data_IF_843577050704
#
_entry.id   IF_843577050704
#
_cell.length_a   1.000
_cell.length_b   1.000
_cell.length_c   1.000
_cell.angle_alpha   90.00
_cell.angle_beta   90.00
_cell.angle_gamma   90.00
#
_symmetry.space_group_name_H-M   'P 1'
#
loop_
_entity.id
_entity.type
_entity.pdbx_description
1 polymer ?
#
# COMPACT_ATOMS: atom_id res chain seq x y z
N UNK A 1 26.47 22.53 22.72
CA UNK A 1 26.90 21.82 21.21
C UNK A 1 26.16 20.32 21.56
N UNK A 2 26.62 19.21 22.68
CA UNK A 2 26.67 18.09 22.75
C UNK A 2 25.17 17.74 23.75
N UNK A 3 24.89 18.83 24.34
CA UNK A 3 22.99 19.16 24.22
C UNK A 3 22.01 18.73 23.35
N UNK A 4 22.15 19.94 21.86
CA UNK A 4 21.86 19.76 20.84
C UNK A 4 21.53 18.77 19.81
N UNK A 5 23.11 17.88 19.91
CA UNK A 5 23.03 16.99 19.39
C UNK A 5 22.27 15.25 19.88
N UNK A 6 22.27 15.22 21.38
CA UNK A 6 21.42 14.92 21.88
C UNK A 6 19.52 14.71 21.99
N UNK A 7 19.26 15.99 21.34
CA UNK A 7 17.61 16.16 20.91
C UNK A 7 17.51 15.59 19.83
N UNK A 8 18.46 15.93 18.67
CA UNK A 8 17.89 16.22 17.39
C UNK A 8 18.80 14.54 16.49
N UNK A 9 19.84 14.26 17.14
CA UNK A 9 19.61 12.60 16.72
C UNK A 9 18.84 11.61 16.64
N UNK A 10 18.04 11.19 17.36
CA UNK A 10 16.71 10.59 17.44
C UNK A 10 15.89 10.93 16.47
N UNK A 11 15.83 12.25 16.15
CA UNK A 11 14.61 13.05 15.07
C UNK A 11 15.34 12.36 13.92
N UNK A 12 16.73 12.48 13.20
CA UNK A 12 17.05 12.33 12.11
C UNK A 12 17.00 10.83 12.04
N UNK A 13 16.99 9.75 13.19
CA UNK A 13 17.30 8.22 13.05
C UNK A 13 15.76 8.33 12.84
N UNK A 14 14.80 8.62 13.23
CA UNK A 14 13.28 8.38 13.35
C UNK A 14 13.08 8.54 11.62
N UNK A 15 13.41 9.99 11.12
CA UNK A 15 13.34 10.14 9.46
C UNK A 15 13.71 8.63 8.80
N UNK A 16 14.85 8.15 8.78
CA UNK A 16 15.22 7.05 8.11
C UNK A 16 14.66 6.09 8.39
N UNK A 17 14.08 5.79 9.54
CA UNK A 17 13.44 4.55 9.96
C UNK A 17 12.21 4.74 9.32
N UNK A 18 11.51 5.78 8.94
CA UNK A 18 10.33 5.92 8.23
C UNK A 18 10.39 5.57 6.89
N UNK A 19 11.53 5.59 6.16
CA UNK A 19 11.91 5.13 4.85
C UNK A 19 11.98 3.51 4.96
N UNK A 20 12.95 3.15 5.48
CA UNK A 20 12.71 1.41 5.72
C UNK A 20 11.65 1.26 6.18
N UNK A 21 10.71 1.50 7.55
CA UNK A 21 9.39 0.82 7.40
C UNK A 21 8.54 0.94 6.54
N UNK A 22 8.49 1.64 5.57
CA UNK A 22 7.68 1.36 4.36
C UNK A 22 7.74 0.52 3.38
N UNK A 23 9.27 -0.21 3.32
CA UNK A 23 9.12 -1.20 2.72
C UNK A 23 9.06 -2.57 3.77
N UNK A 24 8.64 -2.71 4.59
CA UNK A 24 8.92 -3.91 5.81
C UNK A 24 7.49 -3.99 6.16
N UNK A 25 7.12 -5.40 5.97
CA UNK A 25 5.88 -5.81 6.98
C UNK A 25 5.46 -5.34 7.87
N UNK A 26 4.09 -4.47 8.29
CA UNK A 26 4.22 -4.05 9.68
C UNK A 26 3.15 -5.32 10.52
N UNK A 27 2.35 -5.72 9.64
CA UNK A 27 1.11 -6.46 10.18
C UNK A 27 1.21 -7.94 9.55
N UNK A 28 0.58 -9.06 10.24
CA UNK A 28 0.23 -10.07 9.47
C UNK A 28 -0.82 -10.69 10.45
N UNK A 29 -1.74 -11.74 9.42
CA UNK A 29 -2.74 -12.31 10.06
C UNK A 29 -2.41 -13.85 8.93
N UNK A 30 -2.84 -14.73 9.65
CA UNK A 30 -3.15 -15.93 9.20
C UNK A 30 -4.55 -16.53 9.35
N UNK A 31 -4.59 -17.51 8.62
CA UNK A 31 -6.37 -18.37 8.88
C UNK A 31 -5.81 -19.81 8.72
N UNK A 32 -6.29 -20.37 10.16
CA UNK A 32 -6.49 -21.64 10.23
C UNK A 32 -7.26 -22.79 9.91
N UNK A 33 -7.73 -23.58 9.62
CA UNK A 33 -8.68 -24.05 9.45
C UNK A 33 -8.64 -25.69 8.92
N UNK A 34 -9.42 -26.70 9.70
CA UNK A 34 -8.96 -28.33 9.14
C UNK A 34 -9.04 -28.43 7.47
N UNK A 35 -9.49 -27.47 6.80
CA UNK A 35 -9.45 -28.18 5.30
C UNK A 35 -8.21 -26.99 4.52
N UNK A 36 -7.11 -26.67 5.53
CA UNK A 36 -6.15 -25.76 5.37
C UNK A 36 -5.04 -26.62 6.21
N UNK A 37 -4.94 -28.02 5.85
CA UNK A 37 -3.70 -28.96 6.43
C UNK A 37 -2.08 -28.18 6.88
N UNK A 38 -1.83 -28.70 8.20
CA UNK A 38 -0.35 -27.78 8.47
C UNK A 38 0.78 -28.54 7.67
N UNK A 39 0.05 -29.65 6.68
CA UNK A 39 1.66 -29.92 5.84
C UNK A 39 1.44 -28.83 4.49
N UNK A 40 0.21 -28.56 3.91
CA UNK A 40 0.55 -27.25 3.37
C UNK A 40 0.55 -26.16 3.42
N UNK A 41 -0.01 -25.75 4.68
CA UNK A 41 -0.28 -24.21 5.29
C UNK A 41 0.43 -23.99 6.33
N UNK A 42 1.83 -24.37 6.83
CA UNK A 42 2.31 -24.63 8.14
C UNK A 42 2.05 -23.67 8.91
N UNK A 43 1.81 -22.12 8.40
CA UNK A 43 1.77 -20.83 9.10
C UNK A 43 0.07 -20.50 8.81
N UNK A 44 -0.84 -21.47 8.05
CA UNK A 44 -2.11 -21.04 8.12
C UNK A 44 -1.95 -20.41 6.32
N UNK A 45 -3.10 -19.69 6.27
CA UNK A 45 -3.10 -18.71 4.81
C UNK A 45 -2.85 -17.50 5.72
N UNK A 46 -1.58 -17.14 5.06
CA UNK A 46 -1.33 -16.17 6.03
C UNK A 46 -0.76 -14.87 4.48
N UNK A 47 -1.35 -13.62 5.01
CA UNK A 47 -0.77 -12.34 4.51
C UNK A 47 0.24 -11.43 5.22
N UNK A 48 0.50 -10.23 4.76
CA UNK A 48 1.66 -9.61 5.16
C UNK A 48 0.76 -8.00 4.72
N UNK A 49 0.60 -7.46 5.84
CA UNK A 49 0.35 -5.84 5.34
C UNK A 49 1.42 -4.88 5.59
N UNK A 50 1.17 -4.06 4.44
CA UNK A 50 2.80 -3.17 4.72
C UNK A 50 1.96 -2.09 4.11
N UNK A 51 2.49 -0.95 4.10
CA UNK A 51 1.86 0.69 4.02
C UNK A 51 1.90 0.76 2.44
N UNK A 52 2.04 -0.07 1.58
CA UNK A 52 1.89 0.33 -0.03
C UNK A 52 1.35 -1.28 -0.37
N UNK A 53 0.28 -1.86 0.23
CA UNK A 53 0.06 -3.15 -0.18
C UNK A 53 -0.31 -4.54 0.75
N UNK A 54 -1.03 -4.91 0.63
CA UNK A 54 -1.08 -6.30 0.84
C UNK A 54 -0.11 -7.79 -0.15
N UNK A 55 0.74 -8.57 0.72
CA UNK A 55 1.30 -9.19 0.26
C UNK A 55 1.12 -10.43 0.51
N UNK A 56 1.56 -11.66 0.06
CA UNK A 56 1.83 -13.40 0.07
C UNK A 56 2.85 -13.33 1.26
N UNK A 57 2.27 -13.83 2.30
CA UNK A 57 2.72 -14.38 3.83
C UNK A 57 3.30 -15.79 3.62
N UNK A 58 2.75 -16.31 2.77
CA UNK A 58 2.39 -18.20 2.74
C UNK A 58 3.96 -18.34 1.85
N UNK A 59 4.74 -19.80 2.21
CA UNK A 59 6.20 -20.13 1.91
C UNK A 59 6.15 -21.40 1.17
N UNK A 60 7.14 -21.12 -0.40
CA UNK A 60 7.11 -22.41 -1.18
C UNK A 60 7.12 -23.84 0.14
N UNK A 61 6.70 -24.81 0.02
CA UNK A 61 6.83 -25.87 0.90
C UNK A 61 7.26 -27.26 -0.59
N UNK A 62 8.68 -27.15 -0.18
CA UNK A 62 9.34 -28.44 -0.79
C UNK A 62 9.23 -29.97 -0.02
N UNK A 63 8.72 -30.90 -0.44
CA UNK A 63 8.47 -31.99 -0.20
C UNK A 63 8.45 -32.99 -1.51
N UNK A 64 8.91 -34.13 -0.72
CA UNK A 64 9.36 -35.45 -1.75
C UNK A 64 7.93 -36.27 -2.81
N UNK A 65 6.89 -35.52 -2.24
CA UNK A 65 5.32 -36.17 -2.75
C UNK A 65 4.63 -35.24 -3.76
N UNK A 66 4.67 -33.69 -3.15
CA UNK A 66 4.04 -32.20 -3.67
C UNK A 66 5.20 -31.46 -4.00
N UNK A 67 5.50 -31.53 -5.25
CA UNK A 67 6.32 -30.67 -6.13
C UNK A 67 5.03 -29.56 -6.41
N UNK A 68 5.56 -28.41 -5.74
CA UNK A 68 4.69 -26.96 -6.16
C UNK A 68 6.03 -25.78 -6.29
N UNK A 69 6.10 -25.74 -8.15
CA UNK A 69 6.98 -25.20 -8.66
C UNK A 69 6.62 -23.74 -8.63
N UNK A 70 5.92 -23.19 -7.44
CA UNK A 70 5.33 -21.38 -7.32
C UNK A 70 5.14 -21.52 -5.82
N UNK A 71 4.97 -20.29 -5.12
CA UNK A 71 4.52 -20.37 -3.63
C UNK A 71 2.90 -20.34 -3.96
N UNK A 72 2.18 -20.96 -3.03
CA UNK A 72 0.75 -20.76 -2.61
C UNK A 72 0.51 -19.37 -2.76
N UNK A 73 -0.90 -18.46 -3.23
CA UNK A 73 -1.36 -17.38 -3.32
C UNK A 73 -1.66 -17.37 -2.13
N UNK A 74 -1.54 -17.12 -1.30
CA UNK A 74 -2.60 -16.88 0.34
C UNK A 74 -3.14 -15.32 -0.11
N UNK A 75 -2.91 -14.62 -0.67
CA UNK A 75 -3.78 -12.95 -0.76
C UNK A 75 -5.21 -14.01 -1.93
N UNK A 76 -5.23 -14.47 -2.68
CA UNK A 76 -5.90 -15.36 -3.48
C UNK A 76 -6.97 -16.17 -2.79
N UNK A 77 -6.16 -16.94 -1.80
CA UNK A 77 -6.92 -17.80 -0.98
C UNK A 77 -7.43 -16.52 0.10
N UNK A 78 -7.01 -16.11 0.42
CA UNK A 78 -7.94 -15.22 1.49
C UNK A 78 -9.03 -14.60 1.25
N UNK A 79 -8.70 -14.09 -0.20
CA UNK A 79 -9.88 -13.18 -0.75
C UNK A 79 -11.12 -14.20 -1.03
N UNK A 80 -10.61 -15.30 -1.64
CA UNK A 80 -11.57 -16.63 -1.66
C UNK A 80 -12.67 -16.73 -0.33
N UNK A 81 -11.90 -16.90 0.49
CA UNK A 81 -12.32 -17.15 1.83
C UNK A 81 -13.43 -15.70 2.59
N UNK A 82 -13.02 -14.75 1.84
CA UNK A 82 -14.22 -14.05 2.36
C UNK A 82 -15.02 -13.31 1.62
N UNK A 83 -14.66 -13.93 0.02
CA UNK A 83 -16.16 -13.80 -0.65
C UNK A 83 -17.04 -14.43 -0.51
N UNK A 84 -16.63 -15.73 0.04
CA UNK A 84 -17.40 -16.87 0.73
C UNK A 84 -18.42 -16.41 1.82
N UNK A 85 -17.68 -16.00 2.54
CA UNK A 85 -18.52 -15.25 4.01
C UNK A 85 -18.84 -13.83 3.58
N UNK A 86 -18.93 -13.46 2.19
CA UNK A 86 -19.49 -11.98 2.02
C UNK A 86 -18.87 -10.91 1.92
N UNK A 87 -17.48 -11.28 2.53
CA UNK A 87 -16.28 -9.88 3.06
C UNK A 87 -16.09 -10.19 1.55
N UNK A 88 -15.65 -7.84 1.45
CA UNK A 88 -14.69 -7.70 0.21
C UNK A 88 -13.39 -8.05 -0.11
N UNK A 89 -12.93 -8.09 -1.28
CA UNK A 89 -11.10 -8.53 -0.70
C UNK A 89 -10.64 -8.26 -0.44
N UNK A 90 -9.58 -7.70 0.19
CA UNK A 90 -8.44 -7.27 1.37
C UNK A 90 -8.04 -6.17 1.06
N UNK A 91 -7.62 -5.94 -0.45
CA UNK A 91 -7.21 -4.94 -1.37
C UNK A 91 -8.19 -3.79 -1.60
N UNK A 92 -9.44 -3.96 -1.06
CA UNK A 92 -10.54 -2.94 -1.36
C UNK A 92 -10.87 -2.00 0.00
N UNK A 93 -10.39 -2.59 1.31
CA UNK A 93 -10.30 -1.75 2.27
C UNK A 93 -8.92 -1.07 2.43
N UNK A 94 -8.89 -0.05 3.21
CA UNK A 94 -8.02 1.47 2.75
C UNK A 94 -7.17 1.81 1.40
N UNK A 95 -7.94 1.69 0.34
CA UNK A 95 -7.25 1.90 -0.89
C UNK A 95 -6.73 3.22 -1.26
N UNK A 96 -7.42 4.49 -0.56
CA UNK A 96 -6.63 5.54 -0.67
C UNK A 96 -6.08 5.82 0.06
N UNK A 97 -5.69 5.26 1.20
CA UNK A 97 -4.28 5.09 2.07
C UNK A 97 -3.46 4.87 1.57
N UNK A 98 -3.60 3.35 0.92
CA UNK A 98 -2.69 2.49 0.32
C UNK A 98 -1.81 3.66 -0.79
N UNK A 99 -2.58 3.91 -1.47
CA UNK A 99 -2.04 4.67 -2.70
C UNK A 99 -1.52 5.96 -2.25
N UNK A 100 -1.78 6.29 -0.94
CA UNK A 100 -1.39 8.18 -0.76
C UNK A 100 0.03 7.86 0.29
N UNK A 101 0.26 6.27 0.91
CA UNK A 101 1.08 5.94 1.94
C UNK A 101 2.68 6.79 1.60
N UNK A 102 2.80 6.64 0.49
CA UNK A 102 4.31 6.49 0.04
C UNK A 102 4.38 8.27 0.32
N UNK A 103 3.50 9.23 0.06
CA UNK A 103 3.36 10.65 -0.13
C UNK A 103 2.90 11.27 1.46
N UNK A 104 2.03 10.42 2.25
CA UNK A 104 2.39 10.34 3.55
C UNK A 104 3.78 10.28 4.37
N UNK A 105 4.48 9.02 4.07
CA UNK A 105 5.59 8.70 4.67
C UNK A 105 6.61 10.35 4.34
N UNK A 106 6.78 10.33 3.19
CA UNK A 106 7.73 11.39 2.74
C UNK A 106 7.38 12.97 3.46
N UNK A 107 5.90 13.05 3.35
CA UNK A 107 5.66 13.86 4.66
C UNK A 107 5.47 14.51 5.79
N UNK A 108 5.50 13.20 6.19
CA UNK A 108 6.07 12.61 7.34
C UNK A 108 7.85 13.23 7.87
N UNK A 109 8.55 12.39 6.65
CA UNK A 109 10.11 12.56 6.46
C UNK A 109 10.41 14.26 6.69
N UNK A 110 9.70 14.78 5.78
CA UNK A 110 9.83 16.61 5.76
C UNK A 110 9.44 17.48 6.98
N UNK A 111 8.78 16.83 7.95
CA UNK A 111 8.11 17.13 9.01
C UNK A 111 9.11 17.10 9.91
N UNK A 112 9.92 16.08 9.82
CA UNK A 112 11.00 15.33 11.48
C UNK A 112 12.18 16.39 10.87
N UNK A 113 12.93 16.43 9.69
CA UNK A 113 13.62 17.01 9.18
C UNK A 113 13.58 18.58 9.30
N UNK A 114 12.34 19.12 9.55
CA UNK A 114 11.75 20.14 10.09
C UNK A 114 12.26 20.84 10.99
N UNK A 115 11.89 19.53 12.00
CA UNK A 115 11.45 19.99 13.07
C UNK A 115 12.98 19.90 14.13
N UNK A 116 14.13 18.99 13.47
CA UNK A 116 15.37 19.53 13.96
C UNK A 116 15.82 20.42 13.21
N UNK A 117 15.30 21.48 12.83
CA UNK A 117 15.75 22.74 12.74
C UNK A 117 15.29 23.88 13.64
N UNK A 118 16.23 24.30 14.48
CA UNK A 118 15.53 25.68 15.28
C UNK A 118 15.31 26.92 14.42
N UNK A 119 15.72 27.31 13.46
CA UNK A 119 15.72 28.52 12.65
C UNK A 119 14.51 28.44 12.22
N UNK A 120 13.63 29.17 12.41
CA UNK A 120 12.13 29.44 11.93
C UNK A 120 12.43 30.01 10.36
N UNK A 121 12.91 30.38 9.66
CA UNK A 121 13.29 30.74 8.33
C UNK A 121 13.96 30.16 7.41
N UNK A 122 14.49 29.16 8.19
CA UNK A 122 15.13 27.77 7.48
C UNK A 122 14.14 26.61 7.44
N UNK A 123 13.62 26.59 8.82
CA UNK A 123 12.81 25.18 8.78
C UNK A 123 11.50 25.43 7.89
N UNK A 124 10.70 26.96 8.01
CA UNK A 124 9.91 27.25 6.65
C UNK A 124 10.37 26.93 5.23
N UNK A 125 11.86 27.55 4.90
CA UNK A 125 12.22 27.19 3.80
C UNK A 125 12.41 25.38 3.55
N UNK A 126 12.60 24.72 4.13
CA UNK A 126 12.63 22.92 4.21
C UNK A 126 11.34 22.66 3.56
N UNK A 127 10.33 23.17 4.65
CA UNK A 127 9.02 22.49 4.66
C UNK A 127 8.78 23.08 2.79
N UNK A 128 8.96 24.06 2.82
CA UNK A 128 8.13 25.14 1.16
C UNK A 128 8.79 24.11 0.37
N UNK A 129 9.95 23.72 -0.16
CA UNK A 129 10.82 23.29 -0.97
C UNK A 129 10.79 21.59 -0.82
N UNK A 130 10.46 21.00 0.53
CA UNK A 130 10.47 19.72 1.00
C UNK A 130 8.53 19.09 0.12
N UNK A 131 7.35 20.17 0.95
CA UNK A 131 6.15 19.98 0.26
C UNK A 131 6.21 20.28 -0.98
N UNK A 132 6.74 21.02 -1.92
CA UNK A 132 6.74 21.80 -3.19
C UNK A 132 6.88 20.47 -3.95
N UNK A 133 8.35 19.07 -3.95
CA UNK A 133 8.39 18.41 -4.41
C UNK A 133 7.76 17.33 -4.42
N UNK A 134 6.89 17.27 -2.90
CA UNK A 134 5.76 16.18 -2.60
C UNK A 134 4.52 16.48 -3.70
N UNK A 135 4.24 17.75 -3.43
CA UNK A 135 3.19 18.26 -4.14
C UNK A 135 3.01 17.81 -6.04
N UNK A 136 4.41 18.05 -6.63
CA UNK A 136 4.75 17.80 -7.81
C UNK A 136 4.50 16.38 -8.47
N UNK A 137 5.49 15.63 -6.82
CA UNK A 137 5.41 14.19 -7.48
C UNK A 137 4.19 13.50 -6.97
N UNK A 138 3.08 13.89 -6.58
CA UNK A 138 1.49 13.96 -6.47
C UNK A 138 0.94 14.03 -7.49
N UNK A 139 1.30 15.01 -8.24
CA UNK A 139 0.74 15.75 -9.40
C UNK A 139 0.97 14.23 -10.36
N UNK A 140 2.18 14.22 -10.59
CA UNK A 140 2.77 13.42 -11.90
C UNK A 140 2.57 12.30 -11.52
N UNK A 141 2.52 11.42 -10.38
CA UNK A 141 1.77 10.39 -10.13
C UNK A 141 0.52 10.04 -10.29
N UNK A 142 -0.36 11.00 -9.69
CA UNK A 142 -1.79 10.83 -9.88
C UNK A 142 -2.17 10.81 -11.15
N UNK A 143 -2.39 12.15 -11.59
CA UNK A 143 -3.20 12.52 -12.98
C UNK A 143 -2.52 13.19 -14.27
N UNK A 144 -0.95 12.79 -14.41
CA UNK A 144 -0.16 12.94 -15.28
C UNK A 144 -0.24 11.94 -15.91
N UNK A 145 -0.57 11.53 -17.59
CA UNK A 145 -0.34 10.48 -17.89
C UNK A 145 0.86 9.64 -17.87
N UNK A 146 0.73 7.91 -18.01
CA UNK A 146 2.35 7.37 -17.55
C UNK A 146 2.46 7.61 -16.07
N UNK A 147 1.97 8.12 -15.20
CA UNK A 147 2.18 9.01 -14.11
C UNK A 147 2.73 7.82 -13.14
N UNK A 148 2.04 6.56 -13.41
CA UNK A 148 2.58 5.06 -12.97
C UNK A 148 3.80 4.64 -12.57
N UNK A 149 4.86 5.53 -13.52
CA UNK A 149 6.33 5.71 -13.47
C UNK A 149 6.93 6.46 -12.42
N UNK A 150 5.92 7.32 -11.70
CA UNK A 150 6.53 7.80 -10.50
C UNK A 150 6.18 7.30 -9.19
N UNK A 151 5.18 5.81 -9.64
CA UNK A 151 5.00 5.55 -7.86
C UNK A 151 5.85 4.19 -7.72
N UNK A 152 5.89 3.97 -6.32
CA UNK A 152 6.98 2.95 -5.67
C UNK A 152 7.26 2.08 -6.51
N UNK A 153 7.82 0.55 -6.56
CA UNK A 153 7.93 -0.36 -7.48
C UNK A 153 6.86 -1.55 -6.55
N UNK A 154 6.97 -1.53 -4.72
CA UNK A 154 6.14 -1.67 -4.32
C UNK A 154 5.25 -1.91 -4.30
N UNK A 155 4.56 -0.44 -4.25
CA UNK A 155 3.36 -0.02 -4.53
C UNK A 155 2.80 -0.48 -5.70
N UNK A 156 3.03 -0.99 -6.71
CA UNK A 156 2.91 -1.66 -8.14
C UNK A 156 2.75 -3.22 -7.79
N UNK A 157 3.57 -3.78 -7.51
CA UNK A 157 3.53 -5.15 -6.88
C UNK A 157 2.98 -5.40 -6.22
N UNK A 158 2.31 -4.48 -5.00
CA UNK A 158 0.95 -4.77 -4.16
C UNK A 158 -0.48 -4.70 -4.77
N UNK A 159 -0.29 -3.87 -5.96
CA UNK A 159 -1.60 -4.06 -6.97
C UNK A 159 -1.67 -5.25 -8.07
N UNK A 160 -0.36 -5.92 -8.50
CA UNK A 160 -0.30 -7.09 -9.16
C UNK A 160 -0.82 -8.00 -8.62
N UNK A 161 -0.17 -8.26 -7.17
CA UNK A 161 -0.63 -9.40 -6.30
C UNK A 161 -2.13 -9.05 -5.63
N UNK A 162 -2.77 -8.19 -5.65
CA UNK A 162 -3.86 -7.65 -5.55
C UNK A 162 -4.67 -8.56 -6.34
N UNK A 163 -4.62 -8.84 -7.64
CA UNK A 163 -5.32 -8.61 -8.75
C UNK A 163 -5.51 -10.48 -8.96
N UNK A 164 -4.11 -10.92 -8.35
CA UNK A 164 -4.05 -12.65 -8.50
C UNK A 164 -2.87 -12.44 -9.96
N UNK A 165 -1.92 -13.19 -9.56
CA UNK A 165 -1.45 -14.16 -11.26
C UNK A 165 -2.45 -14.64 -11.30
N UNK A 166 -3.49 -14.59 -12.90
CA UNK A 166 -3.95 -15.94 -12.93
C UNK A 166 -2.73 -17.30 -13.23
N UNK A 167 -3.20 -17.74 -12.69
CA UNK A 167 -1.97 -19.06 -12.69
C UNK A 167 -2.82 -19.42 -14.40
N UNK A 168 -2.19 -19.25 -14.99
CA UNK A 168 -2.21 -19.46 -16.84
C UNK A 168 -1.67 -21.24 -16.47
N UNK A 169 -2.55 -21.65 -16.37
CA UNK A 169 -2.53 -23.09 -16.69
C UNK A 169 -1.86 -23.28 -18.32
N UNK A 170 -1.51 -21.63 -18.67
CA UNK A 170 -0.64 -21.95 -19.71
C UNK A 170 1.00 -22.32 -19.48
N UNK A 171 1.42 -23.60 -19.61
CA UNK A 171 2.58 -24.28 -20.05
C UNK A 171 3.46 -22.85 -20.13
N UNK A 172 4.79 -23.08 -19.45
CA UNK A 172 6.05 -22.51 -20.01
C UNK A 172 6.12 -21.96 -20.88
N UNK A 173 5.77 -20.40 -20.96
CA UNK A 173 6.44 -19.49 -21.73
C UNK A 173 5.33 -18.01 -21.49
N UNK A 174 6.18 -16.68 -20.65
CA UNK A 174 5.73 -15.49 -21.22
C UNK A 174 4.57 -15.44 -20.63
N UNK A 175 4.80 -13.93 -19.65
CA UNK A 175 3.77 -12.99 -19.77
C UNK A 175 2.98 -12.59 -20.35
N UNK A 176 1.51 -12.18 -20.29
CA UNK A 176 0.84 -11.58 -21.38
C UNK A 176 1.88 -10.33 -21.74
N UNK A 177 1.97 -9.53 -21.29
CA UNK A 177 3.35 -8.64 -21.76
C UNK A 177 4.31 -9.14 -22.47
N UNK A 178 4.99 -10.25 -21.88
CA UNK A 178 5.79 -10.82 -22.65
C UNK A 178 5.29 -11.63 -24.02
N UNK A 179 3.96 -12.17 -24.40
CA UNK A 179 3.78 -12.73 -25.38
C UNK A 179 3.50 -11.66 -26.66
N UNK A 180 2.89 -10.35 -26.38
CA UNK A 180 2.84 -8.97 -26.48
C UNK A 180 4.23 -8.58 -27.38
N UNK A 181 5.19 -8.51 -26.33
CA UNK A 181 6.70 -8.50 -27.13
C UNK A 181 7.05 -9.29 -28.02
N UNK A 182 6.55 -10.86 -27.56
CA UNK A 182 7.21 -11.53 -29.03
C UNK A 182 6.32 -12.06 -30.03
N UNK A 183 4.59 -11.47 -30.03
CA UNK A 183 4.13 -11.16 -31.19
C UNK A 183 4.59 -9.67 -31.72
N UNK A 184 4.61 -8.79 -31.26
CA UNK A 184 5.49 -7.57 -32.18
C UNK A 184 6.61 -7.95 -32.66
N UNK A 185 7.29 -8.94 -32.04
CA UNK A 185 8.76 -9.22 -32.71
C UNK A 185 8.44 -10.15 -34.13
N UNK A 186 7.49 -10.96 -34.02
CA UNK A 186 7.30 -11.91 -35.14
C UNK A 186 6.80 -11.15 -36.27
N UNK A 187 5.99 -10.15 -36.15
CA UNK A 187 5.09 -9.32 -36.69
C UNK A 187 6.47 -8.65 -37.55
N UNK A 188 7.54 -7.89 -37.20
CA UNK A 188 8.66 -7.42 -37.40
C UNK A 188 10.05 -8.11 -38.09
N UNK A 189 9.68 -9.84 -37.74
CA UNK A 189 10.54 -10.09 -38.49
C UNK A 189 10.03 -10.91 -39.40
N UNK A 190 8.35 -11.10 -39.77
CA UNK A 190 7.92 -11.72 -40.89
C UNK A 190 8.08 -10.31 -42.14
N UNK A 191 8.62 -8.68 -41.88
CA UNK A 191 8.28 -7.78 -42.60
C UNK A 191 9.82 -7.66 -43.21
N UNK A 192 10.64 -8.76 -42.84
CA UNK A 192 11.91 -8.31 -43.45
C UNK A 192 12.92 -7.76 -43.06
N UNK A 193 12.91 -7.23 -41.83
CA UNK A 193 13.89 -6.24 -41.16
C UNK A 193 14.60 -6.91 -40.50
N UNK A 194 15.98 -7.00 -40.70
CA UNK A 194 16.87 -7.25 -40.27
C UNK A 194 17.36 -6.29 -38.75
N UNK A 195 16.92 -6.89 -37.53
CA UNK A 195 17.44 -5.80 -36.09
C UNK A 195 18.66 -6.44 -36.38
N UNK A 196 19.44 -4.96 -36.10
CA UNK A 196 20.89 -5.33 -35.41
C UNK A 196 20.70 -5.54 -34.40
N UNK A 197 21.63 -6.69 -33.53
CA UNK A 197 21.59 -6.49 -32.23
C UNK A 197 21.17 -5.16 -30.81
N UNK A 198 20.27 -5.05 -30.69
CA UNK A 198 20.23 -4.05 -29.46
C UNK A 198 20.48 -5.39 -27.97
N UNK A 199 21.59 -4.78 -27.39
CA UNK A 199 21.48 -5.28 -26.21
C UNK A 199 20.04 -5.19 -25.56
N UNK A 200 19.94 -6.60 -25.13
CA UNK A 200 18.36 -7.02 -24.57
C UNK A 200 18.67 -6.00 -23.59
N UNK A 201 18.01 -4.67 -22.91
CA UNK A 201 17.44 -4.25 -21.74
C UNK A 201 16.62 -5.31 -21.20
N UNK A 202 17.02 -6.15 -20.33
CA UNK A 202 15.60 -6.81 -19.40
C UNK A 202 14.92 -5.76 -18.56
N UNK A 203 13.26 -5.46 -19.02
CA UNK A 203 12.40 -4.57 -18.49
C UNK A 203 12.55 -4.43 -16.90
N UNK A 204 12.78 -3.40 -16.32
CA UNK A 204 12.74 -3.56 -14.53
C UNK A 204 11.61 -4.15 -14.05
N UNK A 205 11.58 -4.37 -12.77
CA UNK A 205 10.13 -5.38 -12.59
C UNK A 205 9.03 -4.44 -12.34
N UNK A 206 9.11 -2.86 -12.46
CA UNK A 206 8.18 -1.76 -12.39
C UNK A 206 7.59 -1.96 -13.65
N UNK A 207 8.24 -1.83 -14.37
CA UNK A 207 8.32 -1.79 -15.90
C UNK A 207 6.78 -2.97 -16.35
N UNK A 208 7.69 -4.02 -15.52
CA UNK A 208 6.60 -5.42 -16.02
C UNK A 208 5.46 -5.12 -15.38
N UNK A 209 5.63 -4.97 -13.94
CA UNK A 209 4.27 -4.71 -13.19
C UNK A 209 3.54 -3.63 -14.02
N UNK A 210 3.75 -2.14 -14.24
CA UNK A 210 2.86 -1.34 -14.83
C UNK A 210 2.48 -2.17 -16.54
N UNK A 211 3.22 -2.81 -17.24
CA UNK A 211 2.37 -3.34 -18.58
C UNK A 211 1.20 -4.60 -18.00
N UNK A 212 1.68 -5.34 -17.33
CA UNK A 212 0.25 -5.80 -16.87
C UNK A 212 -0.72 -5.25 -16.60
N UNK A 213 -0.35 -4.36 -15.49
CA UNK A 213 -1.53 -3.57 -15.11
C UNK A 213 -2.42 -2.88 -16.26
N UNK A 214 -1.56 -2.84 -17.58
CA UNK A 214 -2.46 -1.92 -18.73
C UNK A 214 -2.97 -3.06 -19.55
N UNK A 215 -2.54 -4.44 -19.47
CA UNK A 215 -2.94 -5.22 -20.07
C UNK A 215 -4.39 -5.92 -19.55
N UNK A 216 -4.27 -6.16 -18.29
CA UNK A 216 -5.59 -6.26 -16.89
C UNK A 216 -6.62 -5.03 -17.59
N UNK A 217 -6.25 -3.95 -17.77
CA UNK A 217 -6.67 -2.71 -17.77
C UNK A 217 -7.53 -2.95 -18.93
N UNK A 218 -7.02 -2.95 -20.37
CA UNK A 218 -7.58 -3.13 -22.16
C UNK A 218 -8.61 -4.28 -21.96
N UNK A 219 -8.15 -5.45 -21.13
CA UNK A 219 -8.89 -6.43 -21.31
C UNK A 219 -10.48 -6.50 -20.36
N UNK A 220 -10.05 -6.18 -19.11
CA UNK A 220 -11.54 -5.50 -18.46
C UNK A 220 -12.44 -4.72 -19.31
N UNK A 221 -11.50 -3.52 -19.95
CA UNK A 221 -12.44 -2.59 -20.80
C UNK A 221 -12.98 -3.37 -22.09
N UNK A 222 -13.07 -4.47 -22.43
CA UNK A 222 -13.14 -4.76 -24.07
C UNK A 222 -14.05 -6.14 -23.48
N UNK A 223 -14.13 -6.67 -21.96
CA UNK A 223 -15.04 -7.65 -21.14
C UNK A 223 -16.19 -6.57 -20.80
N UNK A 224 -16.32 -5.54 -20.26
CA UNK A 224 -17.42 -5.14 -19.77
C UNK A 224 -18.21 -3.71 -20.64
N UNK A 225 -17.70 -3.46 -22.11
CA UNK A 225 -17.83 -2.65 -23.11
C UNK A 225 -17.42 -1.42 -22.75
N UNK A 226 -16.99 -0.93 -21.50
CA UNK A 226 -16.56 0.35 -21.61
C UNK A 226 -15.30 1.08 -22.27
N UNK A 227 -15.60 2.05 -22.65
CA UNK A 227 -14.89 2.53 -23.69
C UNK A 227 -13.60 3.65 -22.91
N UNK A 228 -13.13 3.38 -21.92
CA UNK A 228 -12.23 4.11 -21.21
C UNK A 228 -10.52 3.88 -21.48
N UNK A 229 -9.90 4.74 -22.32
CA UNK A 229 -8.45 4.86 -22.63
C UNK A 229 -7.52 4.31 -21.59
N UNK A 230 -6.44 3.42 -21.30
CA UNK A 230 -5.38 3.45 -20.90
C UNK A 230 -4.88 4.80 -20.65
N UNK A 231 -4.68 5.46 -19.97
CA UNK A 231 -3.79 6.80 -19.84
C UNK A 231 -2.63 6.39 -18.65
N UNK A 232 -2.48 5.14 -17.93
CA UNK A 232 -1.73 5.20 -16.50
C UNK A 232 -1.38 6.47 -15.48
N UNK A 233 -2.40 6.91 -15.34
CA UNK A 233 -2.37 7.64 -14.01
C UNK A 233 -2.47 6.98 -13.12
N UNK A 234 -2.17 7.72 -12.09
CA UNK A 234 -2.33 6.83 -10.65
C UNK A 234 -4.12 6.80 -9.90
N UNK A 235 -4.71 7.91 -10.61
CA UNK A 235 -6.12 8.22 -10.22
C UNK A 235 -6.79 7.00 -11.16
N UNK A 236 -6.49 7.01 -12.63
CA UNK A 236 -7.28 5.78 -13.25
C UNK A 236 -6.83 4.50 -12.20
N UNK A 237 -5.28 4.46 -12.16
CA UNK A 237 -5.24 2.80 -11.73
C UNK A 237 -6.04 2.68 -10.47
N UNK A 238 -6.01 3.41 -9.72
CA UNK A 238 -6.88 3.39 -8.26
C UNK A 238 -8.43 2.74 -8.22
N UNK A 239 -8.98 3.83 -9.27
CA UNK A 239 -10.24 3.60 -9.86
C UNK A 239 -10.95 2.31 -9.89
N UNK A 240 -10.17 1.95 -10.86
CA UNK A 240 -9.97 0.67 -12.53
C UNK A 240 -9.83 -1.09 -11.06
N UNK A 241 -8.90 -0.45 -10.42
CA UNK A 241 -8.05 -1.35 -9.41
C UNK A 241 -8.97 -1.86 -8.58
N UNK A 242 -9.50 -0.62 -8.02
CA UNK A 242 -10.57 -1.08 -6.73
C UNK A 242 -12.18 -1.62 -7.81
N UNK A 243 -12.48 -1.07 -8.75
CA UNK A 243 -13.83 -2.14 -9.87
C UNK A 243 -13.60 -3.53 -9.93
N UNK A 244 -12.09 -4.03 -10.32
CA UNK A 244 -11.80 -5.10 -10.70
C UNK A 244 -11.48 -5.92 -9.57
N UNK A 245 -10.79 -5.45 -8.38
CA UNK A 245 -10.68 -6.64 -7.49
C UNK A 245 -12.28 -6.52 -6.81
N UNK A 246 -13.49 -5.83 -6.61
CA UNK A 246 -14.73 -6.12 -6.34
C UNK A 246 -15.37 -6.96 -7.50
N UNK A 247 -15.09 -6.46 -8.67
CA UNK A 247 -16.33 -7.37 -9.97
C UNK A 247 -14.92 -8.86 -10.36
N UNK A 248 -14.03 -8.95 -9.08
CA UNK A 248 -13.48 -10.61 -10.03
C UNK A 248 -14.38 -12.05 -8.77
N UNK A 249 -15.04 -10.75 -7.67
CA UNK A 249 -15.64 -12.03 -6.64
C UNK A 249 -16.80 -11.58 -6.58
N UNK A 250 -17.32 -10.05 -6.53
CA UNK A 250 -18.65 -9.52 -6.52
C UNK A 250 -19.11 -9.28 -8.16
N UNK A 251 -20.07 -10.08 -8.71
CA UNK A 251 -20.61 -9.17 -10.49
C UNK A 251 -21.96 -8.81 -10.11
N UNK A 252 -21.89 -7.52 -9.03
CA UNK A 252 -22.85 -6.27 -9.00
C UNK A 252 -22.96 -5.19 -9.64
N UNK A 253 -22.72 -4.87 -10.52
CA UNK A 253 -22.16 -3.40 -11.05
C UNK A 253 -23.48 -2.04 -10.61
N UNK A 254 -24.74 -2.35 -10.32
CA UNK A 254 -25.57 -1.36 -9.50
C UNK A 254 -24.33 -1.04 -7.66
N UNK A 255 -24.18 -2.31 -7.25
CA UNK A 255 -23.56 -1.82 -6.25
C UNK A 255 -21.63 -1.34 -6.35
N UNK A 256 -21.49 -1.96 -7.49
CA UNK A 256 -19.56 -1.49 -7.54
C UNK A 256 -19.67 0.19 -7.85
N UNK A 257 -20.37 0.23 -8.82
CA UNK A 257 -20.30 1.98 -9.74
C UNK A 257 -20.16 2.53 -8.80
N UNK A 258 -21.17 2.97 -7.71
CA UNK A 258 -21.71 4.20 -6.50
C UNK A 258 -20.63 4.21 -5.86
N UNK A 259 -19.74 2.94 -5.24
CA UNK A 259 -18.29 2.41 -4.37
C UNK A 259 -17.49 2.96 -4.98
N UNK A 260 -16.71 2.70 -6.93
CA UNK A 260 -15.66 3.38 -7.24
C UNK A 260 -15.92 4.60 -7.33
N UNK A 261 -17.22 5.43 -7.54
CA UNK A 261 -17.16 6.70 -7.28
C UNK A 261 -16.82 7.73 -6.46
N UNK A 262 -17.34 6.57 -5.33
CA UNK A 262 -17.12 7.53 -3.50
C UNK A 262 -15.19 7.28 -3.46
N UNK A 263 -14.55 6.07 -4.40
CA UNK A 263 -12.88 6.23 -3.91
C UNK A 263 -12.42 7.20 -4.95
N UNK A 264 -12.98 7.43 -6.22
CA UNK A 264 -12.85 8.64 -6.70
C UNK A 264 -12.45 10.19 -6.04
N UNK A 265 -13.93 10.16 -5.46
CA UNK A 265 -14.20 11.57 -4.68
C UNK A 265 -13.19 11.74 -3.94
N UNK A 266 -13.13 10.52 -3.26
CA UNK A 266 -11.80 10.29 -1.86
C UNK A 266 -10.83 10.54 -2.44
N UNK A 267 -10.31 9.82 -3.18
CA UNK A 267 -8.84 10.13 -4.15
C UNK A 267 -8.57 11.49 -4.10
N UNK A 268 -9.54 12.67 -4.43
CA UNK A 268 -8.99 14.18 -5.09
C UNK A 268 -9.58 14.50 -3.60
N UNK A 269 -10.53 14.38 -2.79
CA UNK A 269 -10.36 14.96 -1.33
C UNK A 269 -9.30 14.61 -0.83
N UNK A 270 -8.44 13.76 -0.49
CA UNK A 270 -7.51 13.32 0.08
C UNK A 270 -6.37 13.55 -0.44
N UNK A 271 -6.20 14.00 -1.97
CA UNK A 271 -5.05 15.11 -2.38
C UNK A 271 -4.98 17.00 -1.74
N UNK A 272 -6.31 17.07 -1.68
CA UNK A 272 -6.92 18.44 -1.64
C UNK A 272 -6.59 18.77 0.11
N UNK A 273 -7.12 17.63 0.59
CA UNK A 273 -6.36 17.37 2.52
C UNK A 273 -5.08 17.53 2.32
N UNK A 274 -4.17 16.90 2.14
CA UNK A 274 -3.01 16.64 2.23
C UNK A 274 -2.58 18.16 1.92
N UNK A 275 -2.74 18.85 0.97
CA UNK A 275 -2.08 20.35 0.65
C UNK A 275 -2.86 21.45 1.49
N UNK A 276 -4.01 21.17 1.86
CA UNK A 276 -4.25 22.40 2.78
C UNK A 276 -3.46 21.93 4.54
N UNK A 277 -3.30 20.76 4.52
CA UNK A 277 -2.34 20.36 6.04
C UNK A 277 -1.06 20.93 5.39
N UNK A 278 -0.28 20.26 4.43
CA UNK A 278 0.97 21.45 3.91
C UNK A 278 1.01 22.32 4.44
N UNK A 279 -0.07 23.50 3.79
CA UNK A 279 0.22 25.01 3.70
C UNK A 279 -0.40 25.54 5.35
N UNK A 280 -0.96 24.68 6.29
CA UNK A 280 -1.27 24.83 7.46
C UNK A 280 0.01 24.88 8.65
N UNK A 281 1.08 23.46 7.95
CA UNK A 281 2.14 23.15 8.68
C UNK A 281 3.03 23.90 8.37
N UNK A 282 3.44 25.23 7.08
CA UNK A 282 4.17 26.33 6.81
C UNK A 282 3.67 27.16 7.75
N UNK A 283 2.48 27.59 7.40
CA UNK A 283 2.06 29.42 8.36
C UNK A 283 2.47 28.70 9.50
N UNK A 284 1.74 27.51 10.50
CA UNK A 284 1.96 27.12 11.73
C UNK A 284 2.95 26.94 12.33
N UNK A 285 4.46 26.54 11.46
CA UNK A 285 5.95 26.39 12.04
C UNK A 285 6.63 27.63 11.71
N UNK A 286 6.17 28.86 11.76
CA UNK A 286 6.27 30.42 11.63
C UNK A 286 6.94 30.90 13.42
N UNK A 287 5.94 29.95 14.73
CA UNK A 287 6.26 29.93 15.66
C UNK A 287 6.74 28.93 16.36
N UNK A 288 7.48 28.82 17.20
CA UNK A 288 8.41 27.49 17.70
C UNK A 288 8.00 27.12 18.82
N UNK A 289 7.04 28.11 19.69
CA UNK A 289 5.93 27.03 20.60
C UNK A 289 4.29 27.49 20.31
N UNK A 290 3.71 26.99 18.97
CA UNK A 290 2.20 26.84 18.42
C UNK A 290 2.42 25.52 18.48
N UNK A 291 1.11 25.37 18.95
CA UNK A 291 1.22 23.68 18.68
C UNK A 291 1.20 23.45 17.62
N UNK A 292 0.93 24.08 15.71
CA UNK A 292 0.59 23.12 15.04
C UNK A 292 2.80 23.08 14.58
N UNK A 293 3.81 24.05 15.65
CA UNK A 293 5.27 23.26 15.32
C UNK A 293 5.25 22.04 16.12
N UNK A 294 4.46 21.76 16.92
CA UNK A 294 4.43 20.89 17.89
C UNK A 294 3.91 19.35 16.72
N UNK A 295 3.03 20.03 16.14
CA UNK A 295 2.12 18.48 15.16
C UNK A 295 3.64 18.07 13.85
N UNK A 296 4.65 18.61 13.97
CA UNK A 296 5.91 18.19 13.34
C UNK A 296 6.35 17.01 13.95
N UNK A 297 6.28 16.78 15.13
CA UNK A 297 7.16 15.41 16.28
C UNK A 297 5.77 14.55 16.58
N UNK A 298 4.56 15.62 16.89
CA UNK A 298 3.50 14.38 17.29
C UNK A 298 2.87 13.71 16.38
N UNK A 299 3.09 14.37 15.02
CA UNK A 299 1.81 12.92 14.25
C UNK A 299 2.77 11.95 13.81
N UNK A 300 3.84 12.25 13.26
CA UNK A 300 5.26 10.91 13.34
C UNK A 300 5.29 9.90 14.32
N UNK A 301 5.39 10.39 15.86
CA UNK A 301 5.14 9.75 16.70
C UNK A 301 3.89 9.09 17.24
N UNK A 302 2.86 9.72 16.79
CA UNK A 302 1.80 8.86 16.79
C UNK A 302 1.60 7.77 16.21
N UNK A 303 2.55 7.72 14.81
CA UNK A 303 2.39 6.74 13.52
C UNK A 303 1.75 5.15 14.04
N UNK A 304 2.08 4.46 15.10
CA UNK A 304 2.10 3.06 15.91
C UNK A 304 0.71 3.47 16.24
N UNK A 305 0.01 4.49 16.91
CA UNK A 305 -1.73 4.21 17.53
C UNK A 305 -2.05 4.47 16.24
N UNK A 306 -1.81 5.36 15.06
CA UNK A 306 -2.64 5.91 13.88
C UNK A 306 -2.73 4.83 13.22
N UNK A 307 -1.56 3.49 12.93
CA UNK A 307 -1.84 2.19 11.99
C UNK A 307 -2.96 1.35 12.49
N UNK A 308 -2.64 1.24 13.92
CA UNK A 308 -3.64 0.42 14.97
C UNK A 308 -5.03 0.94 14.81
N UNK A 309 -5.21 2.22 15.22
CA UNK A 309 -6.96 2.53 14.86
C UNK A 309 -7.48 2.81 13.18
N UNK A 310 -6.78 2.65 12.01
CA UNK A 310 -7.12 2.63 11.14
C UNK A 310 -7.55 1.35 10.19
N UNK A 311 -6.43 0.35 10.63
CA UNK A 311 -6.61 -1.03 10.46
C UNK A 311 -7.67 -1.71 11.55
N UNK A 312 -7.88 -1.19 12.40
CA UNK A 312 -9.42 -1.45 13.32
C UNK A 312 -10.48 -1.40 12.59
N UNK A 313 -10.31 0.12 12.14
CA UNK A 313 -11.74 0.66 11.03
C UNK A 313 -11.74 0.07 10.43
N UNK A 314 -10.59 -0.72 9.78
CA UNK A 314 -11.33 -1.23 8.04
C UNK A 314 -11.62 -2.56 8.51
N UNK A 315 -10.83 -3.40 9.67
CA UNK A 315 -11.33 -4.58 10.18
C UNK A 315 -12.75 -4.58 10.29
N UNK A 316 -13.21 -3.30 11.22
CA UNK A 316 -14.59 -3.18 11.28
C UNK A 316 -15.48 -3.11 10.42
N UNK A 317 -14.92 -2.41 9.34
CA UNK A 317 -15.86 -1.99 8.02
C UNK A 317 -16.28 -3.09 7.51
N UNK A 318 -15.15 -3.72 7.35
CA UNK A 318 -15.46 -5.52 6.83
C UNK A 318 -16.23 -5.88 7.43
N UNK A 319 -16.92 -6.56 8.37
CA UNK A 319 -16.74 -7.22 9.13
C UNK A 319 -18.58 -6.72 9.69
N UNK A 320 -18.68 -5.86 8.99
CA UNK A 320 -20.31 -5.04 9.16
C UNK A 320 -21.01 -4.58 8.19
N UNK A 321 -20.21 -4.74 7.04
CA UNK A 321 -20.71 -3.82 5.84
C UNK A 321 -20.66 -5.19 4.46
N UNK A 322 -20.30 -6.75 5.03
CA UNK A 322 -20.88 -7.75 4.32
C UNK A 322 -21.77 -7.54 3.24
N UNK A 323 -21.51 -8.46 2.01
CA UNK A 323 -22.52 -8.55 0.80
C UNK A 323 -23.11 -9.79 1.01
N UNK A 324 -24.45 -9.76 0.41
CA UNK A 324 -25.30 -10.73 0.23
C UNK A 324 -24.86 -11.96 -0.43
N UNK A 325 -24.42 -11.70 -1.45
CA UNK A 325 -24.00 -12.68 -2.65
C UNK A 325 -22.67 -13.72 -1.85
N UNK A 326 -22.29 -13.76 -0.42
CA UNK A 326 -21.94 -14.97 -0.17
C UNK A 326 -22.09 -15.92 0.19
N UNK A 327 -21.92 -17.37 0.07
CA UNK A 327 -22.53 -18.57 -0.04
C UNK A 327 -22.69 -18.55 1.60
N UNK A 328 -22.37 -18.20 2.69
CA UNK A 328 -22.62 -18.31 4.14
C UNK A 328 -22.65 -17.01 4.40
N UNK A 329 -23.61 -16.89 5.18
CA UNK A 329 -24.47 -15.18 5.80
C UNK A 329 -23.71 -15.66 7.27
N UNK A 330 -22.72 -14.44 7.72
CA UNK A 330 -21.95 -14.54 9.07
C UNK A 330 -22.74 -13.33 9.95
N UNK A 331 -23.10 -13.82 10.95
CA UNK A 331 -23.66 -12.27 11.64
C UNK A 331 -22.23 -11.62 11.96
N UNK A 332 -22.61 -9.87 11.89
CA UNK A 332 -21.60 -8.81 11.87
C UNK A 332 -20.78 -8.75 12.98
N UNK A 333 -19.79 -8.90 12.52
CA UNK A 333 -18.53 -9.34 13.59
C UNK A 333 -17.15 -8.24 13.65
N UNK A 334 -16.23 -8.13 14.85
CA UNK A 334 -15.00 -7.21 14.56
C UNK A 334 -14.18 -8.51 14.45
N UNK A 335 -13.21 -8.68 13.04
CA UNK A 335 -12.49 -9.69 12.86
C UNK A 335 -11.21 -9.15 13.69
N UNK A 336 -10.63 -10.21 14.05
CA UNK A 336 -9.43 -10.17 14.91
C UNK A 336 -8.74 -8.96 14.78
N UNK A 337 -8.59 -7.94 15.48
CA UNK A 337 -7.21 -6.85 15.33
C UNK A 337 -5.86 -7.43 15.86
N UNK A 338 -5.98 -8.19 17.26
CA UNK A 338 -4.98 -8.09 18.00
C UNK A 338 -5.02 -9.59 18.55
N UNK A 339 -4.31 -10.55 18.91
CA UNK A 339 -4.20 -12.04 19.37
C UNK A 339 -4.88 -13.29 18.65
N UNK A 340 -5.55 -13.91 18.98
CA UNK A 340 -5.89 -15.21 18.40
C UNK A 340 -7.46 -14.62 18.69
N UNK A 341 -8.17 -15.12 17.58
CA UNK A 341 -10.01 -15.47 17.92
C UNK A 341 -10.67 -16.04 16.78
N UNK A 342 -11.55 -16.62 16.58
CA UNK A 342 -12.09 -17.69 15.85
C UNK A 342 -13.65 -16.96 15.44
N UNK A 343 -13.51 -17.07 13.77
CA UNK A 343 -14.78 -16.54 13.02
C UNK A 343 -15.07 -18.19 12.01
N UNK A 344 -16.60 -18.89 12.28
CA UNK A 344 -16.87 -19.81 12.30
C UNK A 344 -16.41 -21.07 12.24
N UNK A 345 -15.32 -21.55 11.39
CA UNK A 345 -14.58 -22.73 11.40
C UNK A 345 -13.12 -22.41 11.51
N UNK A 346 -12.81 -20.79 11.14
CA UNK A 346 -10.92 -20.57 10.87
C UNK A 346 -11.05 -19.64 12.38
N UNK A 347 -9.72 -20.19 12.55
CA UNK A 347 -9.05 -19.67 14.14
C UNK A 347 -7.91 -18.48 13.30
N UNK A 348 -8.42 -17.38 14.10
CA UNK A 348 -7.87 -16.34 12.92
C UNK A 348 -6.39 -15.44 13.88
N UNK A 349 -5.40 -15.59 13.73
CA UNK A 349 -4.48 -15.00 14.17
C UNK A 349 -3.63 -13.80 13.82
N UNK A 350 -3.65 -12.59 14.61
CA UNK A 350 -2.84 -11.21 14.25
C UNK A 350 -2.15 -10.82 15.12
N UNK A 351 -1.04 -10.65 14.34
CA UNK A 351 0.17 -9.84 15.40
C UNK A 351 0.93 -8.42 14.24
N UNK A 352 1.87 -7.53 14.98
CA UNK A 352 2.90 -7.43 14.96
C UNK A 352 4.28 -7.76 14.22
N UNK A 353 4.23 -7.33 13.24
CA UNK A 353 5.52 -7.89 12.18
C UNK A 353 6.77 -6.57 12.42
N UNK A 354 8.24 -7.03 12.13
CA UNK A 354 9.32 -6.05 12.02
C UNK A 354 8.79 -4.93 12.16
N UNK A 355 8.49 -4.17 10.77
CA UNK A 355 7.63 -2.72 10.82
C UNK A 355 6.68 -1.81 11.54
N UNK A 356 6.11 -3.01 12.21
CA UNK A 356 5.52 -2.21 13.20
C UNK A 356 6.45 -1.86 14.86
N UNK A 357 7.26 -2.86 14.60
CA UNK A 357 8.34 -3.12 15.79
C UNK A 357 9.26 -1.40 15.91
N UNK A 358 9.63 -1.45 15.01
CA UNK A 358 10.34 -0.30 13.68
C UNK A 358 9.52 0.82 14.29
N UNK A 359 8.46 1.35 13.95
CA UNK A 359 7.27 2.30 14.17
C UNK A 359 7.13 2.61 15.68
N UNK A 360 7.13 1.68 16.53
CA UNK A 360 7.21 2.14 17.99
C UNK A 360 8.53 2.26 18.81
N UNK A 361 9.38 2.13 18.24
CA UNK A 361 11.12 2.64 18.29
C UNK A 361 11.18 4.30 17.69
N UNK A 362 10.64 4.20 16.42
CA UNK A 362 10.60 5.55 15.89
C UNK A 362 9.76 6.57 17.23
N UNK A 363 8.81 5.89 17.57
CA UNK A 363 7.64 7.05 18.51
C UNK A 363 8.77 6.83 19.46
N UNK A 364 9.56 5.95 20.40
CA UNK A 364 9.89 5.99 21.54
C UNK A 364 11.74 7.31 20.89
N UNK A 365 11.89 6.88 20.30
CA UNK A 365 13.15 8.27 19.88
C UNK A 365 12.48 9.58 19.74
N UNK A 366 11.25 9.35 18.82
CA UNK A 366 10.42 11.12 19.17
C UNK A 366 10.77 11.51 20.26
N UNK A 367 9.85 10.42 21.04
CA UNK A 367 8.83 10.71 22.26
C UNK A 367 10.24 11.77 23.09
N UNK A 368 11.16 11.07 23.24
CA UNK A 368 12.32 11.33 23.90
C UNK A 368 13.05 12.57 23.28
N UNK A 369 13.53 13.06 22.57
CA UNK A 369 13.44 14.17 21.49
C UNK A 369 12.65 15.09 22.09
N UNK A 370 11.55 14.86 22.15
CA UNK A 370 10.10 16.05 22.73
C UNK A 370 10.26 16.37 23.93
N UNK A 371 10.61 15.14 24.48
CA UNK A 371 10.62 15.40 26.34
C UNK A 371 11.51 16.51 26.73
N UNK A 372 13.26 15.88 25.93
CA UNK A 372 14.47 16.73 26.34
C UNK A 372 14.51 17.89 25.81
N UNK A 373 13.53 18.22 24.61
CA UNK A 373 13.50 19.99 24.06
C UNK A 373 12.38 20.80 25.32
N UNK A 374 11.88 20.08 25.42
CA UNK A 374 10.27 20.47 26.33
C UNK A 374 11.26 21.16 27.91
N UNK A 375 12.28 20.33 28.29
CA UNK A 375 12.63 20.36 29.57
C UNK A 375 13.48 21.95 29.83
N UNK A 376 13.92 22.45 28.53
CA UNK A 376 15.39 22.91 27.98
C UNK A 376 14.51 24.36 27.94
N UNK A 377 13.60 24.74 27.40
CA UNK A 377 12.72 25.65 27.12
C UNK A 377 12.00 25.82 28.50
N UNK A 378 11.96 25.23 29.31
CA UNK A 378 11.91 25.72 30.89
C UNK A 378 12.79 26.13 31.90
N UNK A 379 14.12 25.99 31.55
CA UNK A 379 15.21 26.51 31.98
C UNK A 379 15.63 27.80 31.55
N UNK A 380 15.74 28.04 30.24
CA UNK A 380 15.84 29.39 29.88
C UNK A 380 14.48 30.29 30.30
#
# INVERSE_FOLDING_TARGET
>A
MKSKIISKLPVLIAAVLMIVIYNLPIWWVSLTAPNYPEEAFPDGVKIHFHFNGVFNGCKQVEKDEIHEDQSLDCVHEMDTINHYVGMYPIAAGGAVEVAFSVFLIALAFVMLISYACDDSRRRMIIQIVGFSVIVIWMILALYVPGGLKYQTSKYLEGRVAALGQEDSDISEDLSPGEALIASLKSSLESSGVEVEGEKKEELSQKEKDIAFLKDAFETSQTRLAIQEKWNGSGAQLLSWHYRANLARYFNDPAKISPMVKKIQLATHVAFVLILIIMAVLVIGSRKTDSLIYKLLILVPMALPVIFVVFYAVWLSWYGHNMNDMGAFTLKAFMPTVFGQGKVAQFTTNSYPHIGFFLMLLSSALLGFSFINQRKKSGED
#
